data_IF_811338158795
#
_entry.id   IF_811338158795
#
_cell.length_a   1.000
_cell.length_b   1.000
_cell.length_c   1.000
_cell.angle_alpha   90.00
_cell.angle_beta   90.00
_cell.angle_gamma   90.00
#
_symmetry.space_group_name_H-M   'P 1'
#
loop_
_entity.id
_entity.type
_entity.pdbx_description
1 polymer ?
#
# COMPACT_ATOMS: atom_id res chain seq x y z
N UNK A 1 -25.35 5.67 -26.56
CA UNK A 1 -24.32 6.43 -25.91
C UNK A 1 -23.07 6.51 -25.61
N UNK A 2 -21.61 6.66 -25.58
CA UNK A 2 -20.37 6.28 -25.23
C UNK A 2 -20.43 6.77 -23.66
N UNK A 3 -19.79 6.20 -22.77
CA UNK A 3 -19.43 7.04 -21.75
C UNK A 3 -17.96 6.66 -21.40
N UNK A 4 -16.75 8.21 -21.72
CA UNK A 4 -15.56 7.77 -21.25
C UNK A 4 -15.20 8.36 -20.07
N UNK A 5 -13.88 7.35 -19.50
CA UNK A 5 -13.84 7.92 -18.53
C UNK A 5 -12.18 7.70 -18.04
N UNK A 6 -11.22 8.67 -17.69
CA UNK A 6 -9.96 9.24 -17.45
C UNK A 6 -9.55 8.91 -16.14
N UNK A 7 -8.57 7.92 -15.77
CA UNK A 7 -7.93 7.57 -14.39
C UNK A 7 -6.66 8.00 -14.65
N UNK A 8 -6.32 9.07 -14.11
CA UNK A 8 -4.96 9.53 -14.30
C UNK A 8 -4.00 8.69 -13.31
N UNK A 9 -4.76 7.73 -12.87
CA UNK A 9 -3.27 6.70 -11.25
C UNK A 9 -3.93 5.34 -11.53
N UNK A 10 -4.20 5.43 -12.76
CA UNK A 10 -5.23 3.51 -13.58
C UNK A 10 -3.94 2.69 -12.05
N UNK A 11 -2.81 2.95 -12.49
CA UNK A 11 -1.47 1.85 -12.07
C UNK A 11 -0.39 2.66 -12.17
N UNK A 12 0.51 1.77 -11.77
CA UNK A 12 1.60 2.03 -11.14
C UNK A 12 2.76 1.51 -12.74
N UNK A 13 3.49 2.50 -12.94
CA UNK A 13 4.70 2.18 -14.00
C UNK A 13 5.54 1.11 -13.75
N UNK A 14 6.27 1.17 -12.48
CA UNK A 14 7.41 0.89 -11.82
C UNK A 14 7.14 -0.50 -10.98
N UNK A 15 7.62 -1.20 -11.07
CA UNK A 15 7.73 -2.47 -9.90
C UNK A 15 8.76 -1.89 -9.14
N UNK A 16 7.91 -1.60 -7.84
CA UNK A 16 9.20 -1.27 -7.00
C UNK A 16 9.30 -3.15 -6.23
N UNK A 17 10.20 -3.62 -6.31
CA UNK A 17 10.64 -4.48 -5.60
C UNK A 17 10.54 -4.10 -3.83
N UNK A 18 10.92 -2.91 -3.24
CA UNK A 18 10.78 -2.50 -1.74
C UNK A 18 10.04 -3.59 -1.08
N UNK A 19 9.74 -2.89 0.05
CA UNK A 19 8.72 -3.29 1.41
C UNK A 19 7.39 -2.97 1.05
N UNK A 20 6.69 -3.66 1.90
CA UNK A 20 5.19 -3.81 0.87
C UNK A 20 4.43 -2.64 1.79
N UNK A 21 5.10 -2.07 2.67
CA UNK A 21 4.17 -0.92 3.11
C UNK A 21 5.31 0.50 3.43
N UNK A 22 5.12 1.61 3.84
CA UNK A 22 6.27 2.44 4.28
C UNK A 22 5.58 2.74 5.38
N UNK A 23 6.65 3.08 7.05
CA UNK A 23 6.31 3.30 8.25
C UNK A 23 6.63 4.48 8.48
N UNK A 24 6.59 5.41 9.20
CA UNK A 24 6.99 6.43 9.42
C UNK A 24 6.86 6.87 11.15
N UNK A 25 7.96 6.07 12.01
CA UNK A 25 7.81 6.19 13.85
C UNK A 25 7.51 7.29 13.95
N UNK A 26 8.50 8.29 13.68
CA UNK A 26 8.24 9.71 14.36
C UNK A 26 6.95 10.27 14.45
N UNK A 27 6.20 10.14 13.69
CA UNK A 27 4.61 10.32 12.81
C UNK A 27 3.43 8.97 13.48
N UNK A 28 3.86 8.11 13.59
CA UNK A 28 3.11 6.88 14.09
C UNK A 28 2.59 6.51 12.74
N UNK A 29 3.01 7.13 11.37
CA UNK A 29 2.29 6.90 10.44
C UNK A 29 2.49 5.80 9.18
N UNK A 30 1.96 5.19 8.53
CA UNK A 30 1.85 4.20 7.90
C UNK A 30 1.10 4.03 6.25
N UNK A 31 1.71 3.76 5.28
CA UNK A 31 1.23 4.29 4.00
C UNK A 31 1.16 3.07 3.08
N UNK A 32 -0.20 2.44 2.54
CA UNK A 32 0.03 0.99 1.74
C UNK A 32 -0.66 1.20 0.65
N UNK A 33 -0.34 0.42 -0.45
CA UNK A 33 -0.74 0.62 -1.83
C UNK A 33 -0.44 -0.23 -2.52
N UNK A 34 -1.04 -0.34 -4.03
CA UNK A 34 -1.07 -1.50 -4.98
C UNK A 34 0.57 -1.09 -6.20
N UNK A 35 0.74 -0.11 -5.75
CA UNK A 35 2.36 0.21 -5.80
C UNK A 35 2.96 0.14 -5.09
N UNK A 36 3.39 -0.34 -3.97
CA UNK A 36 4.34 -0.78 -3.30
C UNK A 36 4.21 -2.47 -3.65
N UNK A 37 3.78 -3.20 -4.25
CA UNK A 37 3.95 -4.89 -4.44
C UNK A 37 3.65 -5.30 -5.69
N UNK A 38 3.40 -4.32 -6.82
CA UNK A 38 3.39 -4.81 -7.91
C UNK A 38 2.09 -5.70 -8.32
N UNK A 39 1.08 -5.67 -7.49
CA UNK A 39 0.60 -6.65 -7.80
C UNK A 39 -1.44 -6.45 -8.17
N UNK A 40 -1.58 -5.25 -8.52
CA UNK A 40 -3.05 -5.09 -8.86
C UNK A 40 -3.82 -4.96 -7.29
N UNK A 41 -4.87 -5.18 -6.86
CA UNK A 41 -6.18 -5.47 -6.24
C UNK A 41 -5.24 -6.25 -4.81
N UNK A 42 -4.49 -7.40 -5.30
CA UNK A 42 -3.69 -8.50 -4.41
C UNK A 42 -2.30 -7.31 -4.25
N UNK A 43 -1.67 -6.87 -4.87
CA UNK A 43 -0.54 -5.89 -4.05
C UNK A 43 -1.24 -4.96 -3.26
N UNK A 44 -2.60 -4.27 -3.54
CA UNK A 44 -3.06 -3.59 -2.60
C UNK A 44 -3.26 -3.87 -0.83
N UNK A 45 -3.70 -5.31 -1.20
CA UNK A 45 -4.50 -6.11 -0.10
C UNK A 45 -3.12 -6.23 0.80
N UNK A 46 -2.27 -6.98 0.35
CA UNK A 46 -0.91 -7.57 0.86
C UNK A 46 -0.46 -6.50 1.69
N UNK A 47 0.16 -5.40 0.87
CA UNK A 47 0.55 -3.86 1.32
C UNK A 47 -0.30 -3.36 2.65
N UNK A 48 -1.41 -3.31 2.90
CA UNK A 48 -2.63 -2.78 3.74
C UNK A 48 -2.43 -4.23 5.17
N UNK A 49 -2.33 -5.45 4.69
CA UNK A 49 -2.33 -6.29 5.88
C UNK A 49 -1.06 -6.66 6.07
N UNK A 50 0.16 -6.07 5.25
CA UNK A 50 1.57 -6.20 6.15
C UNK A 50 1.68 -4.89 7.15
N UNK A 51 0.90 -3.72 6.38
CA UNK A 51 1.02 -2.98 7.79
C UNK A 51 0.22 -2.58 8.67
N UNK A 52 -0.93 -3.59 8.77
CA UNK A 52 -2.04 -3.84 9.85
C UNK A 52 -1.07 -4.62 10.86
N UNK A 53 -0.41 -5.71 10.24
CA UNK A 53 0.34 -6.52 11.48
C UNK A 53 1.38 -5.38 12.12
N UNK A 54 2.60 -4.80 11.62
CA UNK A 54 3.15 -3.99 11.96
C UNK A 54 2.44 -2.73 13.22
N UNK A 55 1.52 -2.24 12.64
CA UNK A 55 0.38 -1.45 13.92
C UNK A 55 0.15 -2.44 14.83
N UNK A 56 -0.49 -3.76 14.98
CA UNK A 56 -0.64 -4.66 15.86
C UNK A 56 0.29 -4.88 16.91
N UNK A 57 1.44 -5.09 16.48
CA UNK A 57 2.96 -5.33 16.80
C UNK A 57 3.47 -4.57 17.71
N UNK A 58 2.83 -3.23 17.51
CA UNK A 58 3.33 -2.09 18.25
C UNK A 58 2.24 -2.01 19.44
N UNK A 59 1.15 -1.85 19.11
CA UNK A 59 0.61 -1.66 20.36
C UNK A 59 0.48 -2.55 21.34
N UNK A 60 0.70 -3.72 21.07
CA UNK A 60 0.87 -5.40 22.34
C UNK A 60 2.52 -4.82 22.75
N UNK A 61 3.07 -4.06 22.33
CA UNK A 61 4.32 -4.09 23.39
C UNK A 61 4.53 -3.09 24.09
N UNK A 62 3.69 -2.07 24.38
CA UNK A 62 3.28 -0.91 24.67
C UNK A 62 2.58 -1.72 26.23
#
# INVERSE_FOLDING_TARGET
EVLAHRWLYARETARDDGPLYKWFDDHGIGVCGDWLSSGRVEGAWASASALVDRILKTATNG
#
